data_IF_901097806193
#
_entry.id   IF_901097806193
#
_cell.length_a   1.000
_cell.length_b   1.000
_cell.length_c   1.000
_cell.angle_alpha   90.00
_cell.angle_beta   90.00
_cell.angle_gamma   90.00
#
_symmetry.space_group_name_H-M   'P 1'
#
loop_
_entity.id
_entity.type
_entity.pdbx_description
1 polymer ?
#
# COMPACT_ATOMS: atom_id res chain seq x y z
N UNK A 1 4.83 5.30 10.91
CA UNK A 1 5.40 4.86 10.13
C UNK A 1 4.81 3.70 9.82
N UNK A 2 3.55 3.60 8.68
CA UNK A 2 2.64 2.78 8.89
C UNK A 2 3.12 1.56 7.40
N UNK A 3 3.03 0.13 8.12
CA UNK A 3 3.05 -0.83 6.88
C UNK A 3 2.20 -1.69 7.52
N UNK A 4 1.87 -2.03 6.07
CA UNK A 4 0.31 -2.94 6.04
C UNK A 4 1.01 -4.63 5.27
N UNK A 5 0.24 -5.44 5.85
CA UNK A 5 0.15 -6.89 5.49
C UNK A 5 -0.81 -6.98 4.65
N UNK A 6 -1.20 -7.01 3.38
CA UNK A 6 -2.15 -7.42 2.51
C UNK A 6 -2.73 -8.89 2.61
N UNK A 7 -3.99 -8.92 2.55
CA UNK A 7 -4.52 -10.44 2.53
C UNK A 7 -5.45 -9.59 0.57
N UNK A 8 -5.13 -9.17 0.11
CA UNK A 8 -5.57 -8.31 -1.06
C UNK A 8 -4.85 -8.22 -1.96
N UNK A 9 -3.95 -8.95 -2.48
CA UNK A 9 -3.22 -8.61 -3.38
C UNK A 9 -3.16 -8.69 -5.00
N UNK A 10 -2.57 -8.31 -5.87
CA UNK A 10 -3.14 -8.11 -7.27
C UNK A 10 -2.08 -7.65 -7.93
N UNK A 11 -1.88 -7.70 -9.13
CA UNK A 11 -0.74 -7.36 -10.34
C UNK A 11 -0.77 -5.86 -10.20
N UNK A 12 -1.55 -4.78 -9.95
CA UNK A 12 -1.21 -3.72 -9.50
C UNK A 12 -0.79 -2.70 -8.11
N UNK A 13 -0.92 -4.14 -7.51
CA UNK A 13 -1.52 -3.45 -5.96
C UNK A 13 -2.54 -2.59 -5.68
N UNK A 14 -3.81 -2.45 -6.51
CA UNK A 14 -4.88 -1.87 -6.15
C UNK A 14 -5.55 -1.60 -5.02
N UNK A 15 -5.15 -2.39 -4.04
CA UNK A 15 -5.97 -1.82 -2.64
C UNK A 15 -4.59 -0.47 -1.79
N UNK A 16 -3.99 -0.39 -2.42
CA UNK A 16 -3.44 0.72 -2.18
C UNK A 16 -3.88 2.46 -2.36
N UNK A 17 -5.02 2.63 -3.56
CA UNK A 17 -5.41 3.66 -3.74
C UNK A 17 -7.21 3.52 -3.24
N UNK A 18 -7.41 2.31 -3.20
CA UNK A 18 -8.88 2.06 -2.43
C UNK A 18 -9.13 3.36 -1.72
N UNK A 19 -10.20 4.07 -1.59
CA UNK A 19 -10.36 4.79 -0.23
C UNK A 19 -10.64 3.99 0.81
N UNK A 20 -10.64 2.62 1.47
CA UNK A 20 -11.15 1.88 1.92
C UNK A 20 -9.99 0.90 2.32
N UNK A 21 -9.02 1.01 1.37
CA UNK A 21 -8.20 0.05 1.20
C UNK A 21 -7.08 0.03 2.35
N UNK A 22 -6.57 -0.73 3.02
CA UNK A 22 -5.33 -1.07 4.11
C UNK A 22 -4.61 -0.16 4.37
N UNK A 23 -3.98 0.62 3.44
CA UNK A 23 -3.27 1.94 3.43
C UNK A 23 -4.01 2.94 4.29
N UNK A 24 -5.24 3.48 3.62
CA UNK A 24 -6.17 4.02 3.92
C UNK A 24 -6.86 3.67 5.70
N UNK A 25 -7.37 2.63 5.86
CA UNK A 25 -7.92 1.90 6.88
C UNK A 25 -6.52 2.12 7.99
N UNK A 26 -5.32 2.02 8.05
CA UNK A 26 -4.33 2.11 8.84
C UNK A 26 -4.13 3.64 9.17
N UNK A 27 -3.95 4.49 7.97
CA UNK A 27 -3.72 5.85 8.52
C UNK A 27 -5.24 6.22 9.47
N UNK A 28 -6.24 6.41 9.29
CA UNK A 28 -7.34 6.54 9.42
C UNK A 28 -7.91 6.41 11.14
N UNK A 29 -7.33 4.93 11.39
CA UNK A 29 -7.41 4.54 12.33
C UNK A 29 -6.44 4.77 13.39
N UNK A 30 -5.12 5.45 13.22
CA UNK A 30 -4.23 6.03 13.65
C UNK A 30 -4.47 7.38 14.24
N UNK A 31 -5.39 7.90 13.10
CA UNK A 31 -5.62 9.49 13.35
C UNK A 31 -7.35 9.99 14.01
N UNK A 32 -8.24 8.56 14.00
CA UNK A 32 -9.09 8.90 14.62
C UNK A 32 -8.90 7.98 16.39
N UNK A 33 -7.97 6.95 16.80
CA UNK A 33 -6.84 6.99 18.06
C UNK A 33 -7.05 8.15 18.90
N UNK A 34 -5.76 8.80 18.23
CA UNK A 34 -4.61 9.57 18.84
C UNK A 34 -4.60 10.96 17.59
N UNK A 35 -5.43 11.92 17.81
CA UNK A 35 -5.44 12.82 16.64
C UNK A 35 -4.20 13.38 16.65
N UNK A 36 -3.24 13.80 17.65
CA UNK A 36 -2.11 14.48 17.46
C UNK A 36 -1.28 13.34 16.90
N UNK A 37 -1.02 12.10 16.94
CA UNK A 37 -0.48 11.31 16.52
C UNK A 37 1.12 11.77 14.55
N UNK A 38 1.58 12.10 14.85
CA UNK A 38 1.86 11.85 13.07
C UNK A 38 1.99 10.51 12.70
N UNK A 39 1.22 10.73 11.48
CA UNK A 39 1.41 9.12 11.07
C UNK A 39 2.05 9.58 9.38
N UNK A 40 3.08 9.02 9.36
CA UNK A 40 3.15 8.50 7.85
C UNK A 40 2.83 7.31 7.45
N UNK A 41 2.48 7.33 6.23
CA UNK A 41 2.06 6.41 5.46
C UNK A 41 3.37 5.83 4.43
N UNK A 42 3.66 4.80 4.70
CA UNK A 42 4.63 3.87 3.61
C UNK A 42 3.45 4.06 2.36
N UNK A 43 4.05 4.89 1.17
CA UNK A 43 3.64 4.90 -0.18
C UNK A 43 4.35 3.80 -1.06
N UNK A 44 4.31 2.78 -1.01
CA UNK A 44 4.46 1.57 -2.24
C UNK A 44 3.73 0.72 -2.54
N UNK A 45 4.26 -0.08 -3.21
CA UNK A 45 3.08 -1.69 -3.64
C UNK A 45 3.84 -2.72 -3.56
N UNK A 46 4.79 -2.82 -2.93
CA UNK A 46 5.17 -4.15 -2.92
C UNK A 46 4.54 -5.22 -1.98
N UNK A 47 4.14 -4.79 -0.94
CA UNK A 47 3.16 -4.99 0.41
C UNK A 47 1.82 -5.55 -0.23
N UNK A 48 1.64 -5.07 -1.40
CA UNK A 48 0.13 -5.22 -2.13
C UNK A 48 -0.01 -5.80 -3.54
N UNK A 49 1.14 -5.91 -4.41
CA UNK A 49 1.49 -6.61 -5.77
C UNK A 49 1.84 -7.94 -5.36
N UNK A 50 1.11 -9.27 -6.28
CA UNK A 50 1.33 -10.44 -6.22
C UNK A 50 2.36 -10.87 -6.68
N UNK A 51 3.53 -9.71 -7.44
CA UNK A 51 5.41 -10.25 -7.59
C UNK A 51 5.93 -9.34 -6.72
N UNK A 52 5.78 -8.80 -5.34
CA UNK A 52 6.08 -8.09 -4.87
C UNK A 52 6.97 -6.61 -5.02
N UNK A 53 7.16 -6.24 -6.20
CA UNK A 53 7.81 -5.04 -6.57
C UNK A 53 7.07 -4.02 -6.23
N UNK A 54 8.02 -2.58 -6.55
CA UNK A 54 7.39 -1.52 -6.03
C UNK A 54 6.53 -0.79 -7.63
N UNK A 55 5.70 -1.57 -7.92
CA UNK A 55 5.11 -1.07 -9.17
C UNK A 55 4.55 -1.65 -10.07
N UNK A 56 4.15 -1.45 -11.31
CA UNK A 56 3.95 -2.25 -12.33
C UNK A 56 5.34 -3.30 -13.02
N UNK A 57 4.61 -4.20 -13.38
CA UNK A 57 6.32 -5.03 -13.62
C UNK A 57 5.52 -4.95 -15.33
N UNK A 58 6.56 -4.45 -16.17
CA UNK A 58 6.82 -4.32 -17.75
C UNK A 58 7.77 -5.48 -18.02
N UNK A 59 7.72 -5.91 -19.57
CA UNK A 59 8.65 -6.78 -20.00
C UNK A 59 9.85 -5.45 -20.88
N UNK A 60 10.84 -6.04 -20.59
CA UNK A 60 12.19 -4.72 -21.23
C UNK A 60 11.76 -6.12 -22.37
N UNK A 61 12.75 -5.55 -23.42
CA UNK A 61 12.86 -6.19 -24.83
C UNK A 61 14.93 -5.54 -24.92
N UNK A 62 15.30 -7.08 -24.27
CA UNK A 62 17.01 -6.94 -24.41
C UNK A 62 16.90 -7.11 -26.27
N UNK A 63 17.77 -6.26 -26.80
CA UNK A 63 18.16 -6.25 -27.82
C UNK A 63 19.79 -6.53 -27.86
#
# INVERSE_FOLDING_TARGET
MTFGISHHTDDTGSDTWKEDGLVARMSRICKQTVPEMIVMSDTCFCEYTSHGHCGGVVRTRSG
#
